data_IF_249390010116
#
_entry.id   IF_249390010116
#
_cell.length_a   1.000
_cell.length_b   1.000
_cell.length_c   1.000
_cell.angle_alpha   90.00
_cell.angle_beta   90.00
_cell.angle_gamma   90.00
#
_symmetry.space_group_name_H-M   'P 1'
#
loop_
_entity.id
_entity.type
_entity.pdbx_description
1 polymer ?
#
# COMPACT_ATOMS: atom_id res chain seq x y z
N UNK A 1 -41.69 -0.20 -14.59
CA UNK A 1 -43.14 -0.92 -13.84
C UNK A 1 -42.92 -2.41 -13.74
N UNK A 2 -42.71 -3.08 -14.53
CA UNK A 2 -42.42 -4.31 -14.88
C UNK A 2 -41.58 -5.56 -13.83
N UNK A 3 -40.60 -4.63 -13.26
CA UNK A 3 -40.07 -5.50 -12.55
C UNK A 3 -40.29 -5.33 -10.65
N UNK A 4 -41.44 -4.40 -10.57
CA UNK A 4 -41.86 -3.98 -9.68
C UNK A 4 -43.03 -5.45 -9.74
N UNK A 5 -43.87 -5.54 -10.15
CA UNK A 5 -44.88 -6.79 -10.72
C UNK A 5 -44.01 -7.99 -10.24
N UNK A 6 -42.70 -8.32 -11.11
CA UNK A 6 -41.73 -9.94 -10.62
C UNK A 6 -41.48 -9.67 -9.07
N UNK A 7 -41.43 -8.57 -8.55
CA UNK A 7 -41.12 -8.91 -6.55
C UNK A 7 -42.42 -9.22 -6.17
N UNK A 8 -43.41 -8.48 -6.53
CA UNK A 8 -44.96 -8.78 -5.95
C UNK A 8 -45.34 -10.57 -5.64
N UNK A 9 -45.43 -11.03 -7.36
CA UNK A 9 -45.49 -12.34 -7.97
C UNK A 9 -44.93 -13.05 -6.92
N UNK A 10 -43.04 -13.21 -6.91
CA UNK A 10 -42.68 -13.78 -5.21
C UNK A 10 -42.89 -13.41 -4.16
N UNK A 11 -43.69 -12.89 -3.89
CA UNK A 11 -44.50 -12.39 -2.55
C UNK A 11 -45.19 -13.14 -2.23
N UNK A 12 -46.24 -13.44 -3.35
CA UNK A 12 -47.40 -14.10 -3.01
C UNK A 12 -47.76 -15.53 -3.30
N UNK A 13 -46.35 -15.93 -3.78
CA UNK A 13 -46.42 -17.84 -4.29
C UNK A 13 -46.38 -18.41 -3.04
N UNK A 14 -45.39 -17.87 -1.70
CA UNK A 14 -44.87 -18.80 -0.52
C UNK A 14 -46.21 -19.03 0.12
N UNK A 15 -46.33 -20.41 0.99
CA UNK A 15 -47.30 -20.53 2.23
C UNK A 15 -46.80 -19.81 3.42
N UNK A 16 -45.84 -19.20 3.33
CA UNK A 16 -45.81 -18.11 4.68
C UNK A 16 -44.60 -16.95 4.17
N UNK A 17 -45.18 -15.78 3.81
CA UNK A 17 -44.55 -14.31 3.69
C UNK A 17 -43.47 -14.32 4.66
N UNK A 18 -43.62 -14.33 5.67
CA UNK A 18 -42.12 -14.35 6.71
C UNK A 18 -41.05 -15.34 6.56
N UNK A 19 -41.49 -16.24 5.52
CA UNK A 19 -40.46 -17.28 5.59
C UNK A 19 -39.36 -16.34 4.41
N UNK A 20 -40.22 -15.91 3.35
CA UNK A 20 -39.74 -14.84 2.10
C UNK A 20 -38.77 -13.71 2.11
N UNK A 21 -39.60 -13.04 3.55
CA UNK A 21 -38.74 -11.66 3.95
C UNK A 21 -37.52 -12.52 4.73
N UNK A 22 -37.64 -13.18 5.88
CA UNK A 22 -36.30 -13.30 7.02
C UNK A 22 -35.30 -14.00 5.86
N UNK A 23 -35.91 -15.05 4.57
CA UNK A 23 -34.59 -15.57 3.64
C UNK A 23 -34.03 -14.27 3.05
N UNK A 24 -34.73 -13.30 1.96
CA UNK A 24 -34.08 -12.35 1.37
C UNK A 24 -33.59 -11.38 3.25
N UNK A 25 -33.64 -11.21 4.10
CA UNK A 25 -32.92 -10.14 5.06
C UNK A 25 -31.35 -11.04 4.96
N UNK A 26 -31.55 -12.43 5.21
CA UNK A 26 -30.43 -13.11 5.51
C UNK A 26 -29.37 -13.10 4.44
N UNK A 27 -30.09 -13.49 3.51
CA UNK A 27 -29.36 -12.82 1.90
C UNK A 27 -28.70 -11.90 1.54
N UNK A 28 -29.76 -11.06 1.42
CA UNK A 28 -29.45 -9.31 1.27
C UNK A 28 -28.26 -9.01 2.58
N UNK A 29 -29.01 -9.06 3.41
CA UNK A 29 -28.54 -8.44 4.52
C UNK A 29 -26.84 -9.00 4.30
N UNK A 30 -26.65 -9.73 4.67
CA UNK A 30 -25.04 -11.00 4.75
C UNK A 30 -24.52 -10.02 3.94
N UNK A 31 -24.39 -9.93 2.56
CA UNK A 31 -24.09 -9.82 1.28
C UNK A 31 -23.85 -7.96 1.44
N UNK A 32 -24.12 -7.45 1.90
CA UNK A 32 -24.32 -6.23 2.38
C UNK A 32 -23.29 -5.88 3.54
N UNK A 33 -23.49 -6.30 4.18
CA UNK A 33 -22.26 -6.85 5.75
C UNK A 33 -20.88 -6.98 5.30
N UNK A 34 -20.80 -8.10 4.08
CA UNK A 34 -19.66 -8.34 4.20
C UNK A 34 -19.35 -7.37 3.17
N UNK A 35 -19.56 -6.72 1.85
CA UNK A 35 -19.25 -5.96 1.42
C UNK A 35 -19.01 -4.81 2.24
N UNK A 36 -19.43 -3.95 3.13
CA UNK A 36 -18.90 -2.98 4.29
C UNK A 36 -17.86 -3.31 4.70
N UNK A 37 -17.76 -4.73 5.37
CA UNK A 37 -16.21 -5.16 5.93
C UNK A 37 -15.19 -5.03 4.83
N UNK A 38 -15.54 -5.54 3.89
CA UNK A 38 -14.02 -5.59 2.69
C UNK A 38 -13.97 -4.01 2.64
N UNK A 39 -15.06 -3.46 2.24
CA UNK A 39 -14.40 -1.79 1.83
C UNK A 39 -13.84 -1.49 3.62
N UNK A 40 -14.15 -1.94 4.37
CA UNK A 40 -13.58 -1.05 5.24
C UNK A 40 -12.11 -1.84 5.72
N UNK A 41 -12.09 -3.03 5.63
CA UNK A 41 -10.39 -3.63 5.26
C UNK A 41 -9.80 -2.61 4.16
N UNK A 42 -10.17 -2.74 2.91
CA UNK A 42 -9.63 -1.70 1.95
C UNK A 42 -9.19 -0.61 2.50
N UNK A 43 -10.34 0.51 2.51
CA UNK A 43 -9.77 2.16 3.52
C UNK A 43 -8.99 1.76 4.54
N UNK A 44 -8.72 0.54 5.06
CA UNK A 44 -7.46 0.55 6.41
C UNK A 44 -6.16 0.01 5.71
N UNK A 45 -6.47 -0.73 5.09
CA UNK A 45 -5.07 -1.06 4.30
C UNK A 45 -4.35 0.00 3.23
N UNK A 46 -5.54 0.91 2.51
CA UNK A 46 -5.04 1.63 1.94
C UNK A 46 -4.32 3.24 2.78
N UNK A 47 -4.90 3.28 4.33
CA UNK A 47 -4.30 4.51 4.74
C UNK A 47 -2.76 3.71 5.12
N UNK A 48 -2.48 2.91 5.59
CA UNK A 48 -1.27 1.73 5.95
C UNK A 48 -0.42 1.93 4.77
N UNK A 49 -0.88 1.53 3.51
CA UNK A 49 0.02 2.00 2.94
C UNK A 49 0.65 3.69 2.30
N UNK A 50 -0.11 4.46 2.65
CA UNK A 50 0.43 6.14 2.58
C UNK A 50 1.41 6.23 2.21
N UNK A 51 1.80 5.93 2.80
CA UNK A 51 3.32 6.30 3.55
C UNK A 51 5.02 4.83 2.82
N UNK A 52 4.14 4.10 2.72
CA UNK A 52 5.19 3.20 2.27
C UNK A 52 5.68 3.15 0.73
N UNK A 53 4.92 3.95 -0.35
CA UNK A 53 5.28 4.29 -1.50
C UNK A 53 6.11 5.44 -1.48
N UNK A 54 6.42 6.25 -0.92
CA UNK A 54 7.29 7.26 -0.25
C UNK A 54 8.53 6.51 0.45
N UNK A 55 8.64 6.04 1.21
CA UNK A 55 9.95 4.97 1.59
C UNK A 55 10.59 4.03 0.22
N UNK A 56 9.68 3.51 -0.38
CA UNK A 56 10.01 2.89 -1.61
C UNK A 56 10.71 3.19 -2.79
N UNK A 57 9.95 5.13 -2.71
CA UNK A 57 10.35 6.00 -3.75
C UNK A 57 12.03 6.57 -3.55
N UNK A 58 12.27 6.76 -1.67
CA UNK A 58 13.16 7.19 -1.25
C UNK A 58 14.21 6.45 -1.46
N UNK A 59 14.23 4.43 -1.09
CA UNK A 59 14.91 3.50 -1.55
C UNK A 59 15.10 3.41 -2.82
N UNK A 60 14.82 4.05 -3.61
CA UNK A 60 15.18 3.65 -5.68
C UNK A 60 16.06 4.77 -5.87
N UNK A 61 15.28 5.98 -5.50
CA UNK A 61 15.92 7.27 -6.35
C UNK A 61 17.37 7.95 -5.52
N UNK A 62 17.14 7.65 -4.07
CA UNK A 62 18.55 8.10 -3.38
C UNK A 62 19.83 7.25 -4.05
N UNK A 63 20.06 6.19 -4.26
CA UNK A 63 21.43 5.86 -5.09
C UNK A 63 21.56 6.67 -6.32
N UNK A 64 20.43 7.28 -7.61
CA UNK A 64 20.94 8.16 -7.77
C UNK A 64 21.24 9.14 -7.60
N UNK A 65 20.96 9.62 -6.89
CA UNK A 65 20.45 11.67 -6.15
C UNK A 65 22.66 11.42 -6.03
N UNK A 66 22.79 10.18 -5.39
CA UNK A 66 24.25 10.45 -4.86
C UNK A 66 24.94 10.20 -6.28
N UNK A 67 24.58 8.93 -7.17
CA UNK A 67 25.42 8.74 -7.95
C UNK A 67 25.70 10.46 -9.31
N UNK A 68 24.45 11.19 -9.59
CA UNK A 68 24.25 12.41 -10.16
C UNK A 68 25.45 13.41 -9.32
N UNK A 69 25.69 13.67 -7.54
CA UNK A 69 26.22 14.54 -7.04
C UNK A 69 27.66 14.11 -7.13
N UNK A 70 28.34 12.50 -7.67
CA UNK A 70 29.47 12.56 -8.06
C UNK A 70 30.16 13.01 -9.58
N UNK A 71 29.32 12.42 -9.97
CA UNK A 71 28.92 12.70 -11.55
C UNK A 71 29.19 14.88 -11.70
N UNK A 72 28.50 15.51 -10.88
CA UNK A 72 28.68 16.75 -10.90
C UNK A 72 30.02 17.00 -10.51
N UNK A 73 30.44 16.28 -9.28
CA UNK A 73 31.36 17.06 -8.62
C UNK A 73 32.74 16.49 -9.56
N UNK A 74 33.23 15.58 -9.80
CA UNK A 74 33.92 15.21 -10.97
C UNK A 74 34.02 16.20 -11.85
N UNK A 75 33.41 16.74 -12.42
CA UNK A 75 32.85 17.55 -13.90
C UNK A 75 33.51 18.83 -13.32
N UNK A 76 32.96 19.38 -12.23
CA UNK A 76 33.92 20.43 -11.86
C UNK A 76 35.36 20.52 -11.27
N UNK A 77 35.61 19.39 -10.43
CA UNK A 77 37.05 18.91 -10.58
C UNK A 77 37.57 18.81 -11.82
N UNK A 78 37.83 18.52 -12.78
CA UNK A 78 38.23 18.71 -14.75
C UNK A 78 38.14 20.06 -15.13
N UNK A 79 36.89 21.09 -14.73
CA UNK A 79 36.37 21.84 -15.61
C UNK A 79 37.61 22.98 -14.83
N UNK A 80 38.08 22.89 -13.48
CA UNK A 80 39.25 23.88 -12.59
C UNK A 80 40.68 23.80 -13.36
N UNK A 81 40.31 22.31 -13.08
CA UNK A 81 41.86 21.84 -14.11
C UNK A 81 42.30 22.41 -15.47
N UNK A 82 40.98 22.82 -16.26
CA UNK A 82 40.80 22.61 -17.55
C UNK A 82 41.61 24.36 -17.81
N UNK A 83 40.79 25.35 -16.49
CA UNK A 83 40.52 26.56 -16.37
C UNK A 83 42.36 27.35 -16.20
N UNK A 84 42.96 26.48 -15.25
CA UNK A 84 44.20 26.91 -14.09
C UNK A 84 45.46 26.64 -14.69
N UNK A 85 45.71 25.52 -15.83
CA UNK A 85 46.82 24.45 -15.81
C UNK A 85 47.32 23.99 -14.40
N UNK A 86 46.78 23.46 -13.49
CA UNK A 86 46.69 22.82 -12.35
C UNK A 86 47.30 21.45 -12.44
N UNK A 87 48.03 20.59 -11.35
CA UNK A 87 48.20 19.99 -11.91
C UNK A 87 47.38 18.64 -10.99
N UNK A 88 47.36 17.09 -11.68
CA UNK A 88 46.47 16.34 -11.01
C UNK A 88 46.43 16.01 -9.46
N UNK A 89 47.11 16.48 -8.85
CA UNK A 89 47.01 16.57 -7.23
C UNK A 89 45.93 17.52 -6.70
N UNK A 90 45.59 18.52 -7.62
CA UNK A 90 44.73 19.43 -7.16
C UNK A 90 43.28 18.93 -7.26
N UNK A 91 42.99 18.11 -8.16
CA UNK A 91 41.26 17.83 -8.49
C UNK A 91 40.97 16.61 -7.14
N UNK A 92 42.47 15.99 -6.49
CA UNK A 92 42.04 15.12 -5.64
C UNK A 92 41.23 14.97 -4.64
N UNK A 93 41.11 16.35 -3.93
CA UNK A 93 40.49 16.50 -2.98
C UNK A 93 39.01 17.36 -3.39
N UNK A 94 38.29 17.45 -4.83
CA UNK A 94 37.63 17.25 -5.43
C UNK A 94 36.68 16.44 -5.69
N UNK A 95 37.36 15.16 -6.52
CA UNK A 95 36.31 14.07 -6.25
C UNK A 95 36.52 13.07 -5.25
N UNK A 96 37.47 13.41 -4.13
CA UNK A 96 37.10 12.73 -2.48
C UNK A 96 35.62 13.52 -2.42
N UNK A 97 35.52 14.95 -2.19
CA UNK A 97 34.27 15.35 -2.32
C UNK A 97 33.22 14.82 -2.76
N UNK A 98 32.82 14.26 -3.82
CA UNK A 98 32.48 13.99 -5.14
C UNK A 98 31.71 11.81 -4.34
N UNK A 99 32.67 11.67 -3.90
CA UNK A 99 32.31 9.76 -3.17
C UNK A 99 31.38 10.37 -2.15
N UNK A 100 31.58 11.72 -1.08
CA UNK A 100 31.07 11.61 -0.20
C UNK A 100 29.29 11.34 -0.75
N UNK A 101 28.75 12.62 -2.14
CA UNK A 101 27.67 12.49 -2.28
C UNK A 101 26.98 11.18 -2.29
N UNK A 102 27.64 9.53 -3.20
CA UNK A 102 27.36 8.49 -2.91
C UNK A 102 27.35 7.93 -1.88
N UNK A 103 28.29 7.82 -0.99
CA UNK A 103 28.08 7.49 0.26
C UNK A 103 26.44 8.05 1.21
N UNK A 104 26.40 9.79 0.74
CA UNK A 104 24.70 9.75 1.45
C UNK A 104 24.00 9.27 0.97
N UNK A 105 24.01 8.75 -0.27
CA UNK A 105 22.77 8.31 -1.53
C UNK A 105 22.48 7.51 -0.58
N UNK A 106 23.54 6.50 -0.65
CA UNK A 106 23.29 4.63 -0.24
C UNK A 106 22.92 4.76 1.81
N UNK A 107 23.51 6.34 2.31
CA UNK A 107 22.82 6.29 3.74
C UNK A 107 21.70 6.46 3.67
N UNK A 108 20.85 7.40 2.97
CA UNK A 108 19.51 7.63 2.62
C UNK A 108 18.67 6.50 2.38
N UNK A 109 18.98 5.55 1.18
CA UNK A 109 18.64 4.69 0.75
C UNK A 109 18.34 3.31 1.79
N UNK A 110 19.82 2.90 2.53
CA UNK A 110 19.56 1.43 3.17
C UNK A 110 18.77 1.37 3.97
N UNK A 111 18.28 2.83 4.87
CA UNK A 111 17.27 2.59 5.56
C UNK A 111 16.06 2.38 5.46
N UNK A 112 15.72 3.39 4.31
CA UNK A 112 14.47 3.06 3.52
C UNK A 112 14.04 2.06 3.07
N UNK A 113 14.59 1.59 2.64
CA UNK A 113 14.41 -0.19 1.94
C UNK A 113 14.30 -0.65 3.30
N UNK A 114 15.15 -1.01 4.03
CA UNK A 114 14.61 -1.46 5.40
C UNK A 114 13.53 -1.39 5.99
N UNK A 115 13.30 -0.15 6.13
CA UNK A 115 11.43 0.45 6.52
C UNK A 115 10.72 0.11 5.50
N UNK A 116 10.60 0.31 4.70
CA UNK A 116 9.72 0.19 3.28
C UNK A 116 9.23 -1.96 3.89
N UNK A 117 10.47 -2.72 3.73
CA UNK A 117 10.20 -4.06 3.71
C UNK A 117 9.29 -4.31 5.45
N UNK A 118 10.19 -3.71 6.05
CA UNK A 118 9.55 -4.54 7.55
C UNK A 118 8.26 -3.66 7.91
N UNK A 119 7.79 -2.60 7.20
CA UNK A 119 6.11 -2.13 7.55
C UNK A 119 5.05 -2.76 6.33
N UNK A 120 5.56 -3.07 4.86
CA UNK A 120 4.99 -3.80 4.21
C UNK A 120 5.00 -4.96 4.53
N UNK A 121 5.57 -5.54 5.48
CA UNK A 121 5.31 -7.08 6.16
C UNK A 121 4.59 -7.24 7.05
N UNK A 122 4.68 -5.97 7.77
CA UNK A 122 3.42 -5.93 9.24
C UNK A 122 2.22 -5.69 8.69
N UNK A 123 2.33 -4.67 7.37
CA UNK A 123 0.89 -4.20 6.92
C UNK A 123 -0.19 -5.44 6.19
N UNK A 124 0.92 -6.26 5.95
CA UNK A 124 0.69 -7.87 4.94
C UNK A 124 -0.12 -8.58 5.80
N UNK A 125 0.27 -8.67 7.53
CA UNK A 125 0.02 -9.65 8.41
C UNK A 125 -1.34 -9.06 8.79
N UNK A 126 -1.56 -7.46 9.05
CA UNK A 126 -2.65 -6.89 9.62
C UNK A 126 -3.57 -7.24 8.55
N UNK A 127 -3.48 -7.15 6.76
CA UNK A 127 -4.62 -6.78 6.09
C UNK A 127 -5.45 -8.73 6.41
N UNK A 128 -4.16 -9.65 6.54
CA UNK A 128 -5.04 -10.74 6.60
C UNK A 128 -5.86 -11.12 8.00
N UNK A 129 -4.85 -10.58 8.86
CA UNK A 129 -6.24 -10.73 10.52
C UNK A 129 -7.45 -9.90 10.21
N UNK A 130 -7.37 -8.75 9.11
CA UNK A 130 -8.50 -7.87 9.46
C UNK A 130 -9.36 -9.04 8.40
N UNK A 131 -8.96 -9.37 7.56
CA UNK A 131 -10.03 -10.45 6.61
C UNK A 131 -10.08 -11.74 7.31
N UNK A 132 -9.65 -12.37 7.98
CA UNK A 132 -10.10 -13.98 8.56
C UNK A 132 -10.97 -13.24 9.77
N UNK A 133 -11.07 -12.05 10.60
CA UNK A 133 -11.77 -11.61 11.20
C UNK A 133 -13.01 -11.21 10.48
N UNK A 134 -13.30 -10.55 9.45
CA UNK A 134 -14.39 -10.45 8.67
C UNK A 134 -15.35 -11.73 8.23
N UNK A 135 -14.24 -12.73 7.88
CA UNK A 135 -14.71 -14.17 8.41
C UNK A 135 -15.41 -14.54 9.35
N UNK A 136 -14.61 -14.97 10.24
CA UNK A 136 -15.28 -15.14 11.36
C UNK A 136 -16.66 -14.94 11.81
N UNK A 137 -16.41 -13.30 12.24
CA UNK A 137 -18.01 -12.40 12.32
C UNK A 137 -19.23 -13.14 11.67
N UNK A 138 -18.87 -13.10 10.08
CA UNK A 138 -19.56 -13.10 9.24
C UNK A 138 -20.28 -15.26 9.58
N UNK A 139 -19.49 -15.79 9.86
CA UNK A 139 -19.72 -17.18 10.20
C UNK A 139 -20.75 -16.67 10.82
N UNK A 140 -20.25 -16.17 12.36
CA UNK A 140 -20.51 -16.02 13.89
C UNK A 140 -22.16 -15.35 13.35
N UNK A 141 -22.27 -14.38 12.75
CA UNK A 141 -23.83 -14.31 12.85
C UNK A 141 -24.43 -14.97 11.68
N UNK A 142 -24.42 -15.99 10.40
CA UNK A 142 -24.60 -16.58 9.80
C UNK A 142 -25.57 -17.87 11.37
N UNK A 143 -24.37 -18.17 11.49
CA UNK A 143 -24.98 -19.26 12.57
C UNK A 143 -25.87 -18.61 13.81
N UNK A 144 -25.93 -17.48 14.13
CA UNK A 144 -26.91 -17.18 14.99
C UNK A 144 -28.30 -17.27 14.76
N UNK A 145 -28.11 -16.91 13.29
CA UNK A 145 -29.24 -15.97 12.53
C UNK A 145 -30.27 -17.41 12.18
N UNK A 146 -29.02 -18.30 11.46
CA UNK A 146 -29.45 -19.86 11.52
C UNK A 146 -29.88 -20.74 12.71
N UNK A 147 -29.74 -20.07 14.05
CA UNK A 147 -30.33 -20.62 14.95
C UNK A 147 -31.31 -20.43 16.11
N UNK A 148 -32.01 -19.08 15.42
CA UNK A 148 -33.11 -18.93 16.16
C UNK A 148 -33.96 -18.84 15.08
#
# INVERSE_FOLDING_TARGET
YTELSKIKDSFTGSPNPSAGVQEHFKNFGLGVLERALKKGVTQSNEQLEALLSTLASIGSISPFIGLFGTVWGIIDSFTGLASGGGTLEAVAPGIAEALVATAVGLAAAIPAVWFFNYFNNQNQIIHGDMESFGQDFLNTIERTLAHK
#
